data_IF_500944277695
#
_entry.id   IF_500944277695
#
_cell.length_a   1.000
_cell.length_b   1.000
_cell.length_c   1.000
_cell.angle_alpha   90.00
_cell.angle_beta   90.00
_cell.angle_gamma   90.00
#
_symmetry.space_group_name_H-M   'P 1'
#
loop_
_entity.id
_entity.type
_entity.pdbx_description
1 polymer ?
#
# COMPACT_ATOMS: atom_id res chain seq x y z
N UNK A 1 3.37 -10.76 -3.12
CA UNK A 1 4.38 -10.27 -2.69
C UNK A 1 4.11 -9.84 -1.03
N UNK A 2 3.38 -9.51 -0.22
CA UNK A 2 3.78 -8.78 0.74
C UNK A 2 4.58 -9.70 1.71
N UNK A 3 3.81 -11.03 2.14
CA UNK A 3 4.68 -11.66 2.89
C UNK A 3 6.03 -12.15 2.47
N UNK A 4 6.92 -11.41 1.63
CA UNK A 4 8.24 -12.37 1.57
C UNK A 4 9.09 -11.22 1.34
N UNK A 5 8.61 -9.94 1.70
CA UNK A 5 8.67 -8.38 1.57
C UNK A 5 8.87 -7.33 2.85
N UNK A 6 7.39 -7.70 3.56
CA UNK A 6 7.00 -7.11 4.55
C UNK A 6 7.83 -6.73 5.84
N UNK A 7 8.17 -7.36 6.16
CA UNK A 7 9.57 -7.55 7.34
C UNK A 7 10.37 -7.02 6.89
N UNK A 8 11.17 -7.23 5.73
CA UNK A 8 12.41 -5.83 5.16
C UNK A 8 11.92 -4.74 5.54
N UNK A 9 10.46 -4.29 5.00
CA UNK A 9 10.18 -2.56 4.54
C UNK A 9 10.09 -2.45 6.23
N UNK A 10 9.31 -3.38 6.76
CA UNK A 10 9.47 -2.76 8.86
C UNK A 10 10.63 -2.99 9.23
N UNK A 11 11.28 -3.56 8.79
CA UNK A 11 13.21 -3.99 9.74
C UNK A 11 13.54 -2.79 8.99
N UNK A 12 13.39 -2.02 7.92
CA UNK A 12 14.21 -0.51 7.31
C UNK A 12 13.38 0.48 7.34
N UNK A 13 12.08 0.55 8.29
CA UNK A 13 11.02 1.73 9.19
C UNK A 13 11.00 2.24 7.60
N UNK A 14 10.52 1.88 6.64
CA UNK A 14 9.83 2.54 5.86
C UNK A 14 8.20 3.78 6.56
N UNK A 15 8.25 4.40 6.33
CA UNK A 15 7.41 5.66 6.52
C UNK A 15 6.07 5.71 5.10
N UNK A 16 6.64 5.26 4.41
CA UNK A 16 5.15 5.09 3.21
C UNK A 16 5.48 4.07 1.99
N UNK A 17 4.67 3.42 1.47
CA UNK A 17 4.80 2.81 0.11
C UNK A 17 3.93 3.52 -0.49
N UNK A 18 4.09 3.70 -1.62
CA UNK A 18 2.79 4.01 -3.13
C UNK A 18 2.79 2.96 -3.60
N UNK A 19 1.69 2.54 -4.11
CA UNK A 19 1.48 1.41 -5.05
C UNK A 19 0.28 2.03 -6.46
N UNK A 20 0.46 1.14 -7.80
CA UNK A 20 -0.35 1.65 -8.61
C UNK A 20 -1.34 0.61 -9.03
N UNK A 21 -1.81 0.08 -10.35
CA UNK A 21 -2.27 -1.14 -10.99
C UNK A 21 -4.02 -1.14 -10.59
N UNK A 22 -4.22 -1.24 -9.18
CA UNK A 22 -5.69 -0.86 -9.12
C UNK A 22 -5.95 0.48 -9.67
N UNK A 23 -7.17 0.73 -10.64
CA UNK A 23 -7.62 1.73 -10.73
C UNK A 23 -8.62 2.47 -9.93
N UNK A 24 -8.26 2.94 -8.32
CA UNK A 24 -8.82 3.79 -7.62
C UNK A 24 -7.81 4.10 -6.41
N UNK A 25 -8.40 4.92 -6.04
CA UNK A 25 -7.43 5.85 -4.63
C UNK A 25 -7.82 5.16 -3.32
N UNK A 26 -6.91 4.49 -2.48
CA UNK A 26 -6.84 3.81 -1.33
C UNK A 26 -5.85 4.55 -0.44
N UNK A 27 -6.26 4.55 0.78
CA UNK A 27 -5.28 5.12 1.69
C UNK A 27 -5.47 4.03 3.09
N UNK A 28 -4.77 3.02 3.85
CA UNK A 28 -4.58 2.53 5.11
C UNK A 28 -4.00 3.23 6.20
N UNK A 29 -4.60 3.36 7.33
CA UNK A 29 -3.97 3.48 8.90
C UNK A 29 -2.41 2.84 8.50
N UNK A 30 -1.60 3.00 9.45
CA UNK A 30 0.04 2.44 9.82
C UNK A 30 -0.68 1.01 9.86
N UNK A 31 -0.22 0.06 8.70
CA UNK A 31 -0.40 -1.48 9.19
C UNK A 31 1.06 -1.88 9.36
N UNK A 32 0.77 -3.51 10.02
CA UNK A 32 1.65 -4.57 9.65
C UNK A 32 1.28 -5.98 9.94
N UNK A 33 1.48 -6.51 9.29
CA UNK A 33 1.28 -8.10 9.69
C UNK A 33 -0.56 -7.67 9.57
N UNK A 34 -1.18 -7.02 9.06
CA UNK A 34 -2.73 -7.25 8.74
C UNK A 34 -3.13 -6.24 9.62
N UNK A 35 -2.29 -5.52 10.84
CA UNK A 35 -3.15 -5.17 11.99
C UNK A 35 -2.45 -3.61 11.60
N UNK A 36 -3.22 -2.75 12.59
CA UNK A 36 -2.69 -1.50 12.87
C UNK A 36 -1.40 -1.59 13.44
N UNK A 37 -0.59 -0.92 13.23
CA UNK A 37 0.50 -1.23 14.00
C UNK A 37 0.93 0.85 13.96
N UNK A 38 1.45 1.31 14.61
CA UNK A 38 1.48 3.21 14.59
C UNK A 38 3.49 3.08 14.47
N UNK A 39 4.30 1.57 14.15
CA UNK A 39 6.12 2.00 13.62
C UNK A 39 5.32 1.32 11.83
N UNK A 40 4.10 0.55 11.90
CA UNK A 40 3.89 -0.15 10.46
C UNK A 40 4.36 1.13 9.00
N UNK A 41 4.30 0.68 8.17
CA UNK A 41 4.54 2.28 6.45
C UNK A 41 2.98 2.18 6.16
N UNK A 42 2.78 3.61 5.99
CA UNK A 42 1.30 3.63 5.31
C UNK A 42 1.57 3.56 3.82
N UNK A 43 0.31 2.25 3.60
CA UNK A 43 0.06 2.47 2.02
C UNK A 43 -0.89 3.40 1.47
N UNK A 44 -0.57 3.34 0.23
CA UNK A 44 -1.45 4.57 -0.72
C UNK A 44 -1.30 3.79 -1.80
N UNK A 45 -2.46 3.65 -2.31
CA UNK A 45 -2.53 3.15 -3.88
C UNK A 45 -3.48 4.30 -4.71
N UNK A 46 -2.74 4.42 -5.60
CA UNK A 46 -2.67 5.50 -6.52
C UNK A 46 -2.72 5.33 -8.11
N UNK A 47 -3.26 4.38 -8.44
CA UNK A 47 -4.01 3.17 -9.46
C UNK A 47 -4.57 4.12 -10.22
N UNK A 48 -5.65 5.26 -10.28
CA UNK A 48 -6.52 5.74 -10.64
C UNK A 48 -6.19 7.16 -11.34
N UNK A 49 -4.85 6.39 -12.69
CA UNK A 49 -4.30 7.63 -13.23
C UNK A 49 -5.35 7.79 -14.81
N UNK A 50 -6.40 7.24 -14.98
CA UNK A 50 -7.70 7.95 -16.04
C UNK A 50 -7.08 6.75 -17.49
N UNK A 51 -6.69 5.92 -17.17
CA UNK A 51 -6.64 4.85 -18.75
C UNK A 51 -7.90 4.28 -18.77
N UNK A 52 -8.01 3.57 -20.13
CA UNK A 52 -9.38 3.27 -21.02
C UNK A 52 -9.42 1.55 -20.33
N UNK A 53 -9.42 1.78 -19.36
CA UNK A 53 -9.61 0.24 -18.80
C UNK A 53 -10.59 0.50 -17.85
N UNK A 54 -10.93 2.02 -17.25
CA UNK A 54 -12.10 2.54 -16.25
C UNK A 54 -11.46 1.92 -15.06
N UNK A 55 -12.37 2.03 -14.34
CA UNK A 55 -12.19 2.44 -12.74
C UNK A 55 -12.56 0.91 -11.95
N UNK A 56 -11.75 0.09 -11.10
CA UNK A 56 -11.96 -0.97 -10.47
C UNK A 56 -13.57 -1.48 -9.93
N UNK A 57 -13.78 -2.30 -10.46
CA UNK A 57 -14.85 -2.48 -9.74
C UNK A 57 -15.41 -4.03 -8.67
#
# INVERSE_FOLDING_TARGET
MKKAIEDLLYGARVDVVFAGHVHAYERFTNVYDDRADDCGPVHITIGDGGNREGLAS
#
